data_IF_647173037380
#
_entry.id   IF_647173037380
#
_cell.length_a   1.000
_cell.length_b   1.000
_cell.length_c   1.000
_cell.angle_alpha   90.00
_cell.angle_beta   90.00
_cell.angle_gamma   90.00
#
_symmetry.space_group_name_H-M   'P 1'
#
loop_
_entity.id
_entity.type
_entity.pdbx_description
1 polymer ?
#
# COMPACT_ATOMS: atom_id res chain seq x y z
N UNK A 1 -18.88 -17.33 -28.24
CA UNK A 1 -17.87 -17.66 -28.45
C UNK A 1 -17.19 -17.97 -27.04
N UNK A 2 -16.89 -18.82 -26.47
CA UNK A 2 -16.90 -19.10 -25.47
C UNK A 2 -15.82 -18.64 -24.40
N UNK A 3 -16.25 -17.74 -23.56
CA UNK A 3 -15.65 -17.20 -22.35
C UNK A 3 -14.77 -18.53 -21.55
N UNK A 4 -13.40 -18.13 -21.71
CA UNK A 4 -12.81 -19.09 -21.25
C UNK A 4 -13.09 -18.82 -19.78
N UNK A 5 -13.54 -19.77 -18.90
CA UNK A 5 -13.50 -19.90 -17.16
C UNK A 5 -12.00 -19.82 -17.26
N UNK A 6 -11.03 -18.89 -16.72
CA UNK A 6 -10.27 -18.47 -15.97
C UNK A 6 -10.31 -18.60 -14.52
N UNK A 7 -10.16 -19.26 -13.49
CA UNK A 7 -10.38 -18.68 -12.26
C UNK A 7 -11.19 -19.67 -11.07
N UNK A 8 -10.85 -20.99 -11.43
CA UNK A 8 -10.99 -22.13 -10.45
C UNK A 8 -9.90 -22.21 -9.53
N UNK A 9 -8.73 -21.47 -9.45
CA UNK A 9 -7.63 -21.87 -8.31
C UNK A 9 -7.95 -21.35 -7.09
N UNK A 10 -7.81 -22.30 -5.93
CA UNK A 10 -7.72 -21.92 -4.83
C UNK A 10 -7.06 -21.04 -4.11
N UNK A 11 -7.51 -20.73 -3.04
CA UNK A 11 -6.24 -19.65 -2.21
C UNK A 11 -4.91 -20.18 -1.94
N UNK A 12 -4.29 -21.30 -1.95
CA UNK A 12 -3.35 -21.91 -2.39
C UNK A 12 -2.57 -21.61 -3.46
N UNK A 13 -3.12 -22.17 -4.72
CA UNK A 13 -2.48 -21.08 -5.94
C UNK A 13 -2.45 -20.09 -5.94
N UNK A 14 -3.41 -19.23 -5.33
CA UNK A 14 -2.98 -17.92 -5.44
C UNK A 14 -1.71 -17.50 -4.58
N UNK A 15 -1.46 -17.96 -3.71
CA UNK A 15 -0.45 -18.01 -2.53
C UNK A 15 1.05 -18.71 -3.06
N UNK A 16 0.66 -19.83 -3.72
CA UNK A 16 1.79 -20.50 -4.91
C UNK A 16 2.23 -19.64 -5.95
N UNK A 17 1.50 -18.49 -6.36
CA UNK A 17 1.47 -17.82 -7.40
C UNK A 17 2.26 -16.33 -6.73
N UNK A 18 2.08 -16.22 -5.72
CA UNK A 18 3.07 -15.23 -5.05
C UNK A 18 4.40 -15.18 -4.58
N UNK A 19 4.83 -16.74 -4.15
CA UNK A 19 5.91 -17.05 -3.80
C UNK A 19 7.13 -17.24 -4.91
N UNK A 20 6.07 -17.77 -6.18
CA UNK A 20 6.59 -17.34 -7.80
C UNK A 20 7.46 -16.22 -7.90
N UNK A 21 6.39 -15.51 -7.44
CA UNK A 21 6.30 -13.36 -8.40
C UNK A 21 8.03 -13.11 -7.09
N UNK A 22 7.86 -13.31 -5.81
CA UNK A 22 8.71 -13.31 -5.06
C UNK A 22 9.84 -13.99 -5.05
N UNK A 23 9.91 -15.16 -6.05
CA UNK A 23 11.32 -16.20 -6.08
C UNK A 23 11.49 -16.66 -4.90
N UNK A 24 10.36 -16.98 -4.24
CA UNK A 24 10.51 -17.66 -2.88
C UNK A 24 10.08 -19.17 -2.63
N UNK A 25 11.73 -20.38 -2.15
CA UNK A 25 11.11 -21.44 -1.64
C UNK A 25 10.71 -21.35 -0.49
N UNK A 26 9.35 -21.58 0.20
CA UNK A 26 9.52 -22.14 2.10
C UNK A 26 9.87 -23.18 2.25
N UNK A 27 10.28 -23.90 1.17
CA UNK A 27 10.06 -25.53 1.58
C UNK A 27 11.56 -25.54 3.06
N UNK A 28 12.40 -24.60 3.35
CA UNK A 28 13.45 -25.26 4.12
C UNK A 28 13.00 -23.65 5.54
N UNK A 29 12.41 -23.07 5.54
CA UNK A 29 12.04 -22.17 6.39
C UNK A 29 10.83 -21.37 7.06
N UNK A 30 9.67 -22.70 6.81
CA UNK A 30 8.81 -22.33 6.96
C UNK A 30 7.89 -23.47 7.34
N UNK A 31 7.22 -23.79 8.55
CA UNK A 31 6.38 -24.04 8.99
C UNK A 31 5.05 -25.12 8.21
N UNK A 32 4.11 -25.17 8.75
CA UNK A 32 2.32 -25.31 8.37
C UNK A 32 2.40 -24.11 7.94
N UNK A 33 1.75 -23.81 6.94
CA UNK A 33 0.92 -22.59 6.37
C UNK A 33 -0.67 -23.00 6.09
N UNK A 34 -1.44 -22.54 7.18
CA UNK A 34 -3.21 -22.47 7.00
C UNK A 34 -3.50 -21.35 6.52
N UNK A 35 -4.79 -21.72 5.73
CA UNK A 35 -5.42 -20.64 5.53
C UNK A 35 -6.85 -20.92 5.60
N UNK A 36 -7.79 -20.14 6.63
CA UNK A 36 -9.03 -21.00 7.38
C UNK A 36 -10.04 -19.54 6.31
N UNK A 37 -11.33 -20.69 6.34
CA UNK A 37 -12.10 -19.53 5.58
C UNK A 37 -12.53 -19.37 4.36
N UNK A 38 -13.03 -18.91 3.41
CA UNK A 38 -13.06 -19.69 1.72
C UNK A 38 -14.21 -18.04 1.48
N UNK A 39 -13.38 -17.24 0.25
CA UNK A 39 -14.27 -16.43 -0.13
C UNK A 39 -15.10 -16.91 -1.17
N UNK A 40 -16.30 -15.97 -1.49
CA UNK A 40 -16.66 -14.56 -1.02
C UNK A 40 -17.30 -14.70 0.36
N UNK A 41 -16.45 -13.79 0.90
CA UNK A 41 -17.20 -13.35 2.57
C UNK A 41 -17.53 -11.81 2.40
N UNK A 42 -17.74 -11.06 1.37
CA UNK A 42 -18.03 -9.52 1.50
C UNK A 42 -18.39 -9.44 -0.32
N UNK A 43 -19.57 -8.39 -0.26
CA UNK A 43 -20.48 -7.94 -1.35
C UNK A 43 -19.45 -7.64 -2.33
N UNK A 44 -18.71 -8.22 -3.15
CA UNK A 44 -17.32 -7.77 -3.65
C UNK A 44 -17.55 -9.40 -5.05
N UNK A 45 -17.41 -8.69 -6.37
CA UNK A 45 -17.37 -9.75 -7.34
C UNK A 45 -15.71 -10.12 -7.52
N UNK A 46 -14.92 -9.36 -7.22
CA UNK A 46 -13.37 -10.14 -7.50
C UNK A 46 -12.81 -10.71 -6.15
N UNK A 47 -12.25 -11.72 -5.70
CA UNK A 47 -11.20 -12.76 -5.27
C UNK A 47 -10.44 -11.92 -4.59
N UNK A 48 -11.36 -10.92 -3.54
CA UNK A 48 -10.09 -9.97 -2.78
C UNK A 48 -9.61 -10.73 -1.32
N UNK A 49 -10.81 -11.56 -0.87
CA UNK A 49 -10.35 -12.41 0.22
C UNK A 49 -9.74 -13.27 0.10
N UNK A 50 -9.57 -14.18 -0.89
CA UNK A 50 -8.29 -14.67 -1.39
C UNK A 50 -7.12 -14.29 -1.86
N UNK A 51 -6.59 -13.02 -2.73
CA UNK A 51 -5.88 -12.23 -2.57
C UNK A 51 -5.31 -11.57 -1.26
N UNK A 52 -5.88 -11.33 -0.38
CA UNK A 52 -5.55 -10.96 1.03
C UNK A 52 -4.82 -11.56 1.70
N UNK A 53 -5.55 -13.38 2.02
CA UNK A 53 -5.39 -14.21 2.46
C UNK A 53 -3.59 -14.59 2.30
N UNK A 54 -3.98 -14.85 1.15
CA UNK A 54 -2.48 -15.41 0.12
C UNK A 54 -1.46 -14.20 0.20
N UNK A 55 -1.58 -13.20 0.22
CA UNK A 55 -1.01 -11.80 0.56
C UNK A 55 -0.05 -11.94 2.13
N UNK A 56 -0.87 -12.16 3.12
CA UNK A 56 -0.37 -11.98 4.05
C UNK A 56 0.28 -13.16 4.27
N UNK A 57 -0.38 -14.55 4.14
CA UNK A 57 0.23 -15.90 4.15
C UNK A 57 1.92 -15.65 3.51
N UNK A 58 1.99 -15.11 2.21
CA UNK A 58 3.48 -14.88 1.59
C UNK A 58 3.91 -13.94 2.48
N UNK A 59 3.80 -12.84 3.00
CA UNK A 59 4.22 -12.13 3.95
C UNK A 59 4.76 -13.06 5.06
N UNK A 60 3.84 -13.49 5.90
CA UNK A 60 4.22 -14.49 7.05
C UNK A 60 5.09 -15.42 6.58
N UNK A 61 5.47 -16.13 5.41
CA UNK A 61 6.06 -16.66 5.19
C UNK A 61 8.07 -16.16 4.78
N UNK A 62 7.91 -15.01 4.34
CA UNK A 62 9.08 -14.07 4.33
C UNK A 62 9.34 -13.82 5.70
N UNK A 63 8.33 -13.90 6.85
CA UNK A 63 9.02 -13.54 7.91
C UNK A 63 9.45 -14.01 8.41
N UNK A 64 8.97 -15.58 8.75
CA UNK A 64 9.39 -16.95 9.04
C UNK A 64 11.02 -17.14 8.96
N UNK A 65 11.17 -16.79 7.32
CA UNK A 65 12.57 -17.79 6.82
C UNK A 65 13.13 -15.91 6.87
N UNK A 66 13.28 -15.26 7.04
CA UNK A 66 14.28 -13.80 7.79
C UNK A 66 14.65 -14.66 9.01
N UNK A 67 13.48 -14.86 10.20
CA UNK A 67 13.45 -15.61 11.19
C UNK A 67 14.56 -16.69 11.27
N UNK A 68 14.43 -17.45 10.80
CA UNK A 68 15.15 -18.75 10.59
C UNK A 68 16.62 -18.13 10.19
N UNK A 69 16.83 -16.87 9.03
CA UNK A 69 18.23 -16.81 8.59
C UNK A 69 19.06 -15.92 10.26
N UNK A 70 17.92 -15.70 11.10
CA UNK A 70 18.70 -14.88 11.81
C UNK A 70 18.95 -15.87 12.87
N UNK A 71 18.35 -17.55 12.91
CA UNK A 71 19.18 -18.03 14.19
C UNK A 71 17.64 -18.55 15.11
N UNK A 72 16.66 -17.89 14.39
CA UNK A 72 15.16 -18.76 15.10
C UNK A 72 14.57 -19.67 14.87
N UNK A 73 13.76 -20.30 14.73
CA UNK A 73 12.91 -21.71 14.38
C UNK A 73 12.02 -21.07 13.61
N UNK A 74 11.64 -22.19 12.43
CA UNK A 74 10.31 -21.75 11.45
C UNK A 74 9.28 -21.74 11.96
N UNK A 75 7.92 -20.97 11.64
CA UNK A 75 6.99 -20.45 12.28
C UNK A 75 5.99 -21.51 11.49
N UNK A 76 4.80 -21.93 12.09
CA UNK A 76 3.64 -22.38 11.42
C UNK A 76 2.78 -20.66 11.52
N UNK A 77 2.05 -20.59 9.98
CA UNK A 77 1.63 -19.45 9.42
C UNK A 77 0.14 -19.70 9.76
N UNK A 78 -0.32 -18.85 10.06
CA UNK A 78 -1.99 -18.50 9.69
C UNK A 78 -2.47 -17.39 9.51
N UNK A 79 -3.71 -17.79 9.00
CA UNK A 79 -4.69 -16.53 8.42
C UNK A 79 -5.95 -16.80 8.14
N UNK A 80 -6.42 -16.04 8.61
CA UNK A 80 -7.79 -16.32 7.94
C UNK A 80 -8.68 -15.09 7.00
N UNK A 81 -9.54 -15.53 6.20
CA UNK A 81 -9.83 -14.90 4.85
C UNK A 81 -10.46 -13.69 5.28
N UNK A 82 -11.28 -13.75 6.62
CA UNK A 82 -12.14 -12.99 6.96
C UNK A 82 -11.23 -11.79 7.69
N UNK A 83 -10.31 -12.13 8.42
CA UNK A 83 -8.98 -11.56 9.29
C UNK A 83 -8.51 -10.18 8.05
N UNK A 84 -8.48 -11.02 6.75
CA UNK A 84 -7.48 -10.69 6.07
C UNK A 84 -8.35 -9.51 4.63
N UNK A 85 -9.20 -9.44 5.04
CA UNK A 85 -10.33 -8.59 4.45
C UNK A 85 -10.40 -7.45 5.48
N UNK A 86 -10.78 -7.48 6.99
CA UNK A 86 -10.73 -6.67 7.64
C UNK A 86 -9.42 -5.85 7.40
N UNK A 87 -8.01 -6.49 7.51
CA UNK A 87 -6.89 -5.92 7.27
C UNK A 87 -6.85 -4.91 6.44
N UNK A 88 -7.43 -5.14 4.94
CA UNK A 88 -7.55 -3.67 3.77
C UNK A 88 -8.21 -2.82 4.30
N UNK A 89 -8.78 -2.41 5.36
CA UNK A 89 -9.51 -1.07 5.73
C UNK A 89 -9.59 -0.76 7.75
N UNK A 90 -7.84 -1.17 7.89
CA UNK A 90 -7.63 -1.05 9.23
C UNK A 90 -8.00 0.63 9.82
N UNK A 91 -7.77 1.24 8.78
CA UNK A 91 -7.71 2.66 9.15
C UNK A 91 -8.92 3.13 9.79
N UNK A 92 -10.03 2.50 9.53
CA UNK A 92 -12.09 2.56 9.68
C UNK A 92 -11.79 1.91 11.24
N UNK A 93 -11.17 0.73 11.89
CA UNK A 93 -11.04 0.15 12.86
C UNK A 93 -10.09 1.12 14.56
N UNK A 94 -8.88 1.94 13.49
CA UNK A 94 -8.53 2.75 14.34
C UNK A 94 -9.08 3.72 15.16
N UNK A 95 -8.77 3.80 16.72
CA UNK A 95 -9.94 4.88 17.39
C UNK A 95 -8.73 5.27 18.29
N UNK A 96 -8.50 6.67 18.58
CA UNK A 96 -8.29 7.35 19.32
C UNK A 96 -9.16 8.02 20.20
N UNK A 97 -8.67 7.20 21.39
CA UNK A 97 -9.56 7.86 23.02
C UNK A 97 -11.07 7.38 22.60
N UNK A 98 -11.58 6.51 22.07
CA UNK A 98 -12.82 5.77 21.48
C UNK A 98 -13.03 6.53 20.19
N UNK A 99 -12.93 7.49 19.43
CA UNK A 99 -13.26 7.91 18.42
C UNK A 99 -12.72 7.45 17.27
N UNK A 100 -14.05 7.12 16.18
CA UNK A 100 -12.82 6.90 14.77
C UNK A 100 -11.95 7.64 14.44
N UNK A 101 -10.81 7.05 13.62
CA UNK A 101 -9.56 7.93 12.40
C UNK A 101 -10.38 8.74 12.33
N UNK A 102 -11.30 8.12 11.29
CA UNK A 102 -12.42 8.91 10.49
C UNK A 102 -12.82 10.28 10.48
N UNK A 103 -13.18 10.76 12.25
CA UNK A 103 -14.18 11.41 12.57
C UNK A 103 -12.55 12.43 13.01
N UNK A 104 -11.47 12.41 13.22
CA UNK A 104 -10.31 12.95 13.46
C UNK A 104 -9.55 14.01 12.01
N UNK A 105 -10.59 13.62 10.86
CA UNK A 105 -10.13 13.88 10.00
C UNK A 105 -10.69 16.13 9.94
N UNK A 106 -9.61 17.05 9.36
CA UNK A 106 -10.18 18.28 9.70
C UNK A 106 -11.46 18.97 8.96
N UNK A 107 -11.71 17.67 7.69
CA UNK A 107 -12.99 18.41 6.67
C UNK A 107 -13.40 16.93 6.43
N UNK A 108 -13.96 16.53 6.70
CA UNK A 108 -15.06 15.36 6.76
C UNK A 108 -15.46 15.06 4.98
N UNK A 109 -15.62 16.20 4.93
CA UNK A 109 -16.46 16.40 3.12
C UNK A 109 -15.58 16.52 2.29
N UNK A 110 -14.21 16.63 2.62
CA UNK A 110 -13.37 16.28 1.74
C UNK A 110 -13.31 14.91 1.10
N UNK A 111 -13.01 14.17 1.51
CA UNK A 111 -13.24 12.43 1.24
C UNK A 111 -14.85 12.29 0.39
N UNK A 112 -15.60 12.85 1.28
CA UNK A 112 -16.97 12.46 0.72
C UNK A 112 -17.46 13.11 -1.02
N UNK A 113 -16.39 14.66 -1.29
CA UNK A 113 -16.53 15.42 -3.06
C UNK A 113 -15.44 13.94 -3.41
N UNK A 114 -14.42 13.55 -3.38
CA UNK A 114 -14.16 12.34 -4.16
C UNK A 114 -15.21 11.21 -4.47
N UNK A 115 -15.24 11.13 -6.14
CA UNK A 115 -16.16 10.52 -6.08
C UNK A 115 -16.61 10.19 -7.65
N UNK A 116 -17.04 9.46 -8.38
CA UNK A 116 -17.65 9.02 -9.74
C UNK A 116 -18.69 9.69 -9.98
N UNK A 117 -18.37 11.06 -11.32
CA UNK A 117 -18.83 11.51 -11.63
C UNK A 117 -19.51 11.23 -13.27
N UNK A 118 -20.73 11.36 -13.78
CA UNK A 118 -21.33 11.07 -14.95
C UNK A 118 -20.80 12.60 -16.03
N UNK A 119 -20.17 12.12 -17.29
CA UNK A 119 -19.79 13.18 -17.76
C UNK A 119 -21.16 12.81 -19.00
N UNK A 120 -20.66 13.83 -19.67
CA UNK A 120 -21.93 14.44 -20.86
C UNK A 120 -21.70 13.20 -22.30
N UNK A 121 -20.64 12.82 -22.24
CA UNK A 121 -20.57 11.37 -23.37
C UNK A 121 -21.34 10.11 -22.65
N UNK A 122 -21.76 10.21 -21.20
CA UNK A 122 -22.60 9.57 -20.52
C UNK A 122 -21.51 8.06 -19.91
N UNK A 123 -20.41 8.46 -20.29
CA UNK A 123 -19.03 7.54 -19.36
C UNK A 123 -18.97 8.31 -17.95
N UNK A 124 -18.14 7.46 -16.70
CA UNK A 124 -17.95 8.16 -15.43
C UNK A 124 -16.50 8.12 -15.22
N UNK A 125 -16.60 9.68 -14.45
CA UNK A 125 -14.86 10.12 -14.26
C UNK A 125 -15.00 10.23 -12.68
N UNK A 126 -13.86 9.38 -12.31
CA UNK A 126 -13.52 9.30 -10.53
C UNK A 126 -12.46 10.80 -10.67
N UNK A 127 -12.74 11.62 -9.57
CA UNK A 127 -12.56 13.04 -9.77
C UNK A 127 -11.55 13.04 -8.09
N UNK A 128 -10.31 13.16 -7.54
CA UNK A 128 -10.01 12.67 -6.33
C UNK A 128 -9.67 14.16 -5.90
N UNK A 129 -10.25 14.26 -4.58
CA UNK A 129 -10.52 15.92 -4.07
C UNK A 129 -9.75 16.08 -2.66
N UNK A 130 -8.98 14.81 -2.06
CA UNK A 130 -8.87 14.32 -0.84
C UNK A 130 -7.67 15.54 -0.58
N UNK A 131 -6.50 16.32 -1.10
CA UNK A 131 -5.81 16.73 -1.04
C UNK A 131 -6.16 18.50 -1.65
N UNK A 132 -5.77 19.24 -0.69
CA UNK A 132 -6.23 20.45 -1.20
C UNK A 132 -5.41 21.13 -2.31
N UNK A 133 -4.11 20.58 -2.80
CA UNK A 133 -3.51 21.40 -3.82
C UNK A 133 -4.14 20.16 -5.42
N UNK A 134 -4.65 19.30 -5.05
CA UNK A 134 -5.41 18.38 -5.97
C UNK A 134 -6.70 18.96 -6.00
N UNK A 135 -7.79 19.46 -5.18
CA UNK A 135 -9.06 19.83 -5.26
C UNK A 135 -8.68 21.22 -6.12
N UNK A 136 -8.24 21.98 -5.36
CA UNK A 136 -7.56 23.40 -6.33
C UNK A 136 -7.39 23.34 -7.63
N UNK A 137 -6.81 22.68 -8.44
CA UNK A 137 -6.56 22.00 -9.78
C UNK A 137 -7.52 21.36 -10.15
N UNK A 138 -8.54 20.81 -10.06
CA UNK A 138 -9.42 20.01 -10.48
C UNK A 138 -10.94 21.15 -10.48
N UNK A 139 -11.06 21.89 -9.44
CA UNK A 139 -11.98 22.73 -8.89
C UNK A 139 -11.26 24.05 -9.75
N UNK A 140 -10.26 24.27 -10.38
CA UNK A 140 -9.89 25.52 -11.33
C UNK A 140 -10.00 25.11 -12.82
N UNK A 141 -10.23 23.39 -13.35
CA UNK A 141 -10.55 23.26 -14.30
C UNK A 141 -11.89 23.27 -14.76
N UNK A 142 -12.47 22.85 -13.85
CA UNK A 142 -13.86 22.95 -14.44
C UNK A 142 -14.79 23.97 -13.87
N UNK A 143 -14.10 25.09 -13.34
CA UNK A 143 -14.43 27.05 -13.10
C UNK A 143 -15.38 26.27 -11.99
N UNK A 144 -15.65 25.55 -11.29
CA UNK A 144 -16.51 25.46 -9.68
C UNK A 144 -16.21 24.99 -8.56
N UNK A 145 -16.74 25.33 -7.45
CA UNK A 145 -16.36 24.98 -5.67
C UNK A 145 -16.71 23.75 -5.78
N UNK A 146 -15.90 22.85 -4.71
CA UNK A 146 -15.93 21.56 -4.91
C UNK A 146 -16.95 20.84 -4.02
N UNK A 147 -18.51 21.43 -4.44
CA UNK A 147 -19.79 21.18 -4.18
C UNK A 147 -20.17 19.91 -4.82
N UNK A 148 -20.59 18.63 -4.87
CA UNK A 148 -20.65 17.56 -5.80
C UNK A 148 -22.32 17.93 -6.57
N UNK A 149 -23.24 18.87 -6.11
CA UNK A 149 -24.03 18.98 -7.31
C UNK A 149 -23.53 19.94 -8.60
N UNK A 150 -22.62 21.02 -7.76
CA UNK A 150 -22.49 21.74 -8.94
C UNK A 150 -21.26 20.83 -9.67
N UNK A 151 -20.43 20.32 -9.56
CA UNK A 151 -19.48 19.32 -10.18
C UNK A 151 -20.12 18.48 -11.26
N UNK A 152 -21.28 17.91 -10.51
CA UNK A 152 -22.07 17.01 -11.49
C UNK A 152 -22.45 18.17 -12.81
N UNK A 153 -23.11 19.07 -12.78
CA UNK A 153 -23.66 19.88 -13.02
C UNK A 153 -22.89 20.20 -14.10
N UNK A 154 -21.45 20.57 -14.25
CA UNK A 154 -20.52 21.39 -14.90
C UNK A 154 -19.42 20.09 -15.69
N UNK A 155 -19.59 18.82 -14.94
CA UNK A 155 -18.47 17.92 -15.28
C UNK A 155 -19.68 17.05 -16.63
N UNK A 156 -21.30 17.07 -16.47
CA UNK A 156 -21.85 16.90 -17.44
C UNK A 156 -21.95 17.45 -18.93
N UNK A 157 -21.05 18.36 -18.89
CA UNK A 157 -20.85 18.97 -20.37
C UNK A 157 -19.96 18.88 -20.69
N UNK A 158 -18.27 18.00 -20.18
CA UNK A 158 -17.54 17.52 -20.51
C UNK A 158 -17.02 16.18 -21.00
N UNK A 159 -16.55 15.61 -22.25
CA UNK A 159 -16.11 14.12 -22.42
C UNK A 159 -15.18 14.06 -21.51
N UNK A 160 -15.61 12.26 -20.83
CA UNK A 160 -15.23 11.86 -20.09
C UNK A 160 -13.24 12.18 -20.07
N UNK A 161 -12.69 11.69 -20.99
CA UNK A 161 -11.17 11.46 -21.76
C UNK A 161 -10.56 13.23 -21.57
N UNK A 162 -11.60 13.88 -21.95
CA UNK A 162 -10.95 15.14 -22.13
C UNK A 162 -10.86 15.89 -21.01
N UNK A 163 -11.66 15.63 -19.87
CA UNK A 163 -11.60 16.41 -18.90
C UNK A 163 -10.51 15.60 -17.63
N UNK A 164 -10.29 14.28 -18.14
CA UNK A 164 -9.35 13.33 -17.17
C UNK A 164 -7.94 14.19 -17.77
N UNK A 165 -7.63 14.50 -19.28
CA UNK A 165 -6.58 15.07 -19.80
C UNK A 165 -6.06 16.26 -19.25
N UNK A 166 -7.45 17.31 -19.31
CA UNK A 166 -7.87 18.68 -18.84
C UNK A 166 -7.07 18.80 -17.21
N UNK A 167 -7.16 18.10 -16.52
CA UNK A 167 -6.53 17.62 -15.19
C UNK A 167 -5.41 17.36 -14.93
N UNK A 168 -5.33 16.01 -15.64
CA UNK A 168 -3.73 15.25 -15.49
C UNK A 168 -2.67 16.20 -15.55
N UNK A 169 -3.03 16.62 -17.14
CA UNK A 169 -1.80 17.50 -17.63
C UNK A 169 -1.43 18.86 -16.40
N UNK A 170 -2.56 19.14 -15.69
CA UNK A 170 -1.92 20.08 -14.76
C UNK A 170 -0.99 19.96 -12.98
N UNK A 171 -1.27 18.79 -12.88
CA UNK A 171 -0.54 17.66 -12.04
C UNK A 171 -2.27 17.45 -11.14
N UNK A 172 -3.06 17.53 -11.66
CA UNK A 172 -4.91 17.20 -10.93
C UNK A 172 -4.31 15.63 -10.87
N UNK A 173 -5.78 14.96 -10.40
CA UNK A 173 -6.10 13.35 -10.16
C UNK A 173 -7.98 13.72 -10.90
N UNK A 174 -7.74 12.53 -12.17
CA UNK A 174 -9.23 12.49 -12.21
C UNK A 174 -8.46 11.42 -13.43
N UNK A 175 -9.66 10.22 -13.33
CA UNK A 175 -9.52 9.07 -14.49
C UNK A 175 -10.84 9.09 -14.68
N UNK A 176 -10.94 8.65 -15.96
CA UNK A 176 -12.20 8.02 -16.92
C UNK A 176 -12.59 6.77 -16.76
N UNK A 177 -13.64 6.48 -15.91
CA UNK A 177 -13.72 4.55 -16.20
C UNK A 177 -13.68 3.95 -17.28
N UNK A 178 -12.68 2.84 -17.30
CA UNK A 178 -12.46 2.53 -18.38
C UNK A 178 -13.30 0.47 -18.33
N UNK A 179 -13.22 -0.19 -19.10
CA UNK A 179 -13.47 -1.14 -19.09
C UNK A 179 -12.37 -2.06 -18.95
N UNK A 180 -12.27 -3.47 -18.15
CA UNK A 180 -10.86 -4.02 -18.36
C UNK A 180 -10.28 -4.35 -19.80
N UNK A 181 -10.85 -4.60 -20.84
CA UNK A 181 -10.51 -4.65 -22.34
C UNK A 181 -9.62 -3.43 -22.36
N UNK A 182 -10.17 -2.04 -22.21
CA UNK A 182 -9.89 -0.45 -22.61
C UNK A 182 -8.76 -0.30 -22.09
N UNK A 183 -8.68 -1.05 -20.68
CA UNK A 183 -7.12 -0.58 -19.55
C UNK A 183 -6.27 -1.63 -20.79
N UNK A 184 -6.47 -3.10 -20.63
CA UNK A 184 -5.22 -3.56 -21.51
C UNK A 184 -5.06 -3.60 -22.38
N UNK A 185 -5.77 -2.38 -23.27
CA UNK A 185 -5.38 -2.38 -24.95
C UNK A 185 -5.31 -0.82 -24.87
N UNK A 186 -4.60 0.14 -23.60
CA UNK A 186 -4.48 1.27 -23.39
C UNK A 186 -2.84 1.39 -23.26
N UNK A 187 -1.73 1.74 -23.90
CA UNK A 187 -0.44 1.81 -24.02
C UNK A 187 0.24 1.44 -21.86
N UNK A 188 -0.06 2.43 -21.45
CA UNK A 188 -0.04 1.90 -19.80
C UNK A 188 -0.13 1.30 -19.28
N UNK A 189 -1.26 0.43 -19.36
CA UNK A 189 -1.97 -0.96 -19.27
C UNK A 189 -1.32 -2.08 -19.45
N UNK A 190 -1.07 -2.40 -20.97
CA UNK A 190 0.14 -3.14 -21.46
C UNK A 190 1.22 -3.31 -20.86
N UNK A 191 1.68 -2.18 -20.66
CA UNK A 191 3.15 -2.31 -19.86
C UNK A 191 2.80 -2.63 -18.39
N UNK A 192 2.13 -2.63 -17.46
CA UNK A 192 1.55 -3.37 -16.32
C UNK A 192 1.25 -4.59 -16.83
N UNK A 193 0.64 -4.95 -17.52
CA UNK A 193 0.10 -6.27 -18.06
C UNK A 193 1.59 -7.12 -18.25
N UNK A 194 2.53 -6.62 -18.55
CA UNK A 194 3.97 -7.32 -18.79
C UNK A 194 4.79 -7.91 -17.52
N UNK A 195 4.46 -6.44 -17.18
CA UNK A 195 5.97 -6.33 -15.58
C UNK A 195 4.71 -7.59 -14.69
N UNK A 196 5.80 -7.63 -13.52
CA UNK A 196 5.99 -8.44 -12.13
C UNK A 196 4.66 -7.81 -11.56
N UNK A 197 4.05 -8.69 -10.35
CA UNK A 197 3.21 -7.58 -9.43
C UNK A 197 4.08 -7.19 -8.32
N UNK A 198 5.36 -7.68 -8.30
CA UNK A 198 6.43 -7.24 -7.10
C UNK A 198 7.51 -7.17 -7.94
N UNK A 199 8.09 -5.99 -8.33
CA UNK A 199 9.33 -6.19 -8.88
C UNK A 199 10.64 -6.20 -7.63
N UNK A 200 11.66 -7.32 -8.00
CA UNK A 200 12.21 -7.23 -6.89
C UNK A 200 13.61 -7.05 -7.98
N UNK A 201 14.37 -6.07 -8.11
CA UNK A 201 15.31 -6.11 -8.62
C UNK A 201 16.78 -5.37 -8.16
N UNK A 202 17.85 -6.52 -8.38
CA UNK A 202 19.12 -6.16 -8.01
C UNK A 202 19.98 -4.51 -8.73
N UNK A 203 20.48 -3.58 -8.28
CA UNK A 203 20.66 -2.20 -8.84
C UNK A 203 21.43 -1.88 -8.98
N UNK A 204 22.06 -2.58 -7.74
CA UNK A 204 23.87 -2.04 -7.90
C UNK A 204 24.12 -3.48 -6.94
N UNK A 205 26.25 -3.52 -7.04
CA UNK A 205 26.82 -4.14 -5.98
C UNK A 205 26.76 -4.17 -4.85
N UNK A 206 27.12 -4.44 -3.98
CA UNK A 206 27.70 -4.58 -2.78
C UNK A 206 27.92 -5.67 -1.91
N UNK A 207 28.75 -6.04 -1.00
CA UNK A 207 29.52 -7.16 -0.66
C UNK A 207 27.97 -7.63 0.45
N UNK A 208 27.86 -9.06 0.82
CA UNK A 208 26.75 -9.73 1.63
C UNK A 208 27.05 -8.86 2.80
N UNK A 209 26.08 -8.32 2.99
CA UNK A 209 25.27 -7.76 4.57
C UNK A 209 24.26 -7.79 5.18
N UNK A 210 24.20 -9.15 6.04
CA UNK A 210 23.54 -9.21 6.97
C UNK A 210 22.57 -8.80 7.77
N UNK A 211 21.73 -8.75 8.61
CA UNK A 211 21.45 -7.85 9.84
C UNK A 211 22.21 -8.23 11.26
N UNK A 212 22.45 -7.42 11.44
CA UNK A 212 23.31 -7.62 13.13
C UNK A 212 22.26 -9.19 13.56
N UNK A 213 23.18 -10.08 14.24
CA UNK A 213 22.71 -11.22 15.03
C UNK A 213 21.79 -10.51 16.16
N UNK A 214 21.15 -11.41 16.60
CA UNK A 214 19.77 -11.13 17.53
C UNK A 214 21.08 -11.25 19.05
N UNK A 215 20.16 -10.58 19.95
CA UNK A 215 20.76 -10.79 21.19
C UNK A 215 19.62 -12.21 21.57
N UNK A 216 20.00 -13.15 22.33
CA UNK A 216 19.28 -14.63 22.51
C UNK A 216 18.33 -13.97 23.90
N UNK A 217 18.73 -12.99 24.71
CA UNK A 217 18.39 -12.56 26.36
C UNK A 217 17.24 -11.76 25.32
N UNK A 218 17.58 -10.61 24.51
CA UNK A 218 16.84 -10.08 24.28
C UNK A 218 15.11 -10.19 23.87
N UNK A 219 14.20 -9.54 23.86
CA UNK A 219 12.37 -9.65 23.36
C UNK A 219 12.94 -9.25 21.86
N UNK A 220 13.49 -10.32 20.70
CA UNK A 220 13.48 -9.61 19.76
C UNK A 220 12.60 -10.27 18.90
N UNK A 221 12.43 -9.52 17.55
CA UNK A 221 11.93 -9.98 16.72
C UNK A 221 12.43 -10.00 15.18
N UNK A 222 12.36 -10.00 14.45
CA UNK A 222 12.98 -10.44 13.08
C UNK A 222 13.81 -9.52 12.59
N UNK A 223 12.81 -8.13 12.39
CA UNK A 223 13.74 -6.91 11.79
C UNK A 223 14.52 -5.78 13.35
N UNK A 224 14.35 -6.52 14.41
CA UNK A 224 15.20 -6.00 15.83
C UNK A 224 16.67 -5.27 15.44
N UNK A 225 17.11 -4.28 15.14
CA UNK A 225 18.02 -3.65 14.68
C UNK A 225 18.39 -3.13 12.98
N UNK A 226 17.35 -3.54 12.42
CA UNK A 226 17.10 -2.55 11.10
C UNK A 226 16.79 -1.37 11.24
N UNK A 227 17.02 -0.25 9.97
CA UNK A 227 17.13 0.54 10.38
C UNK A 227 16.11 1.13 8.82
N UNK A 228 14.80 1.71 9.10
CA UNK A 228 13.78 2.07 7.99
C UNK A 228 13.67 3.50 7.81
N UNK A 229 14.22 4.56 6.52
CA UNK A 229 13.64 5.36 6.29
C UNK A 229 12.74 5.68 5.79
N UNK A 230 11.28 5.79 6.24
CA UNK A 230 9.95 6.09 5.67
C UNK A 230 9.59 7.52 5.18
N UNK A 231 10.23 7.59 3.83
CA UNK A 231 9.80 8.82 3.02
C UNK A 231 8.39 8.66 2.13
N UNK A 232 7.59 8.97 2.86
CA UNK A 232 6.06 8.33 2.25
C UNK A 232 4.91 9.06 2.78
N UNK A 233 3.76 9.45 1.75
CA UNK A 233 2.44 9.70 2.44
C UNK A 233 1.49 8.96 1.58
N UNK A 234 0.83 9.49 2.30
CA UNK A 234 -0.99 8.45 2.07
C UNK A 234 -1.06 7.11 3.09
N UNK A 235 -1.22 5.97 2.53
CA UNK A 235 -1.34 4.80 2.59
C UNK A 235 -0.48 3.81 2.38
N UNK A 236 -0.17 2.98 1.17
CA UNK A 236 0.53 2.45 0.33
C UNK A 236 2.19 2.04 1.27
N UNK A 237 2.92 3.02 0.88
CA UNK A 237 4.39 3.41 1.62
C UNK A 237 4.48 3.26 3.30
N UNK A 238 3.67 4.26 3.91
CA UNK A 238 3.31 4.40 5.46
C UNK A 238 2.79 3.30 5.74
N UNK A 239 2.23 2.28 5.33
CA UNK A 239 1.51 1.24 5.98
C UNK A 239 2.50 -0.34 5.86
N UNK A 240 3.33 0.10 4.97
CA UNK A 240 4.05 -1.36 4.63
C UNK A 240 5.29 -1.08 5.68
N UNK A 241 5.87 0.38 5.66
CA UNK A 241 7.07 1.14 6.86
C UNK A 241 6.36 0.84 8.08
N UNK A 242 4.74 0.77 8.48
CA UNK A 242 4.39 -0.02 10.10
C UNK A 242 4.33 -1.63 10.04
N UNK A 243 4.08 -1.93 8.99
CA UNK A 243 4.32 -3.74 9.02
C UNK A 243 5.70 -3.86 9.52
N UNK A 244 7.25 -3.32 9.06
CA UNK A 244 8.01 -3.49 9.18
C UNK A 244 8.71 -2.86 10.99
N UNK A 245 7.98 -1.87 11.22
CA UNK A 245 8.09 -1.25 12.80
C UNK A 245 7.21 -2.35 13.67
N UNK A 246 6.29 -2.74 13.52
CA UNK A 246 5.71 -3.84 14.21
C UNK A 246 6.54 -5.58 14.47
N UNK A 247 7.59 -5.85 13.34
CA UNK A 247 8.99 -6.87 13.52
C UNK A 247 9.69 -6.26 14.19
N UNK A 248 10.06 -4.87 14.33
CA UNK A 248 10.96 -4.23 15.43
C UNK A 248 12.01 -3.84 14.55
N UNK A 249 11.12 -2.95 13.85
CA UNK A 249 12.42 -2.15 12.72
C UNK A 249 12.32 -0.54 13.30
N UNK A 250 13.57 -0.21 13.57
CA UNK A 250 13.33 1.27 13.97
C UNK A 250 13.10 2.09 12.65
N UNK A 251 12.21 2.49 12.79
CA UNK A 251 11.35 3.38 11.18
C UNK A 251 11.18 5.09 11.89
N UNK A 252 11.95 5.62 11.01
CA UNK A 252 11.79 6.91 11.03
C UNK A 252 11.18 7.33 9.96
N UNK A 253 9.79 7.96 9.94
CA UNK A 253 8.81 9.06 8.90
C UNK A 253 9.46 9.99 8.90
N UNK A 254 9.91 10.57 7.84
CA UNK A 254 10.35 12.10 7.32
C UNK A 254 9.38 12.35 6.37
N UNK A 255 8.65 13.41 6.89
CA UNK A 255 7.91 14.72 5.90
C UNK A 255 7.87 15.92 5.69
N UNK A 256 7.60 16.92 5.15
CA UNK A 256 7.50 18.18 5.31
C UNK A 256 5.95 19.01 5.69
N UNK A 257 6.08 19.95 6.68
CA UNK A 257 5.34 20.56 7.12
C UNK A 257 4.51 21.12 6.01
N UNK A 258 4.84 21.62 5.01
CA UNK A 258 3.82 21.83 3.73
C UNK A 258 2.74 21.26 3.21
N UNK A 259 3.13 20.02 3.41
CA UNK A 259 1.67 19.12 2.98
C UNK A 259 1.38 17.94 3.77
N UNK A 260 1.08 17.95 4.68
CA UNK A 260 0.50 16.73 5.98
C UNK A 260 -0.54 16.29 5.11
N UNK A 261 -0.60 14.78 5.56
CA UNK A 261 -1.56 13.87 5.07
C UNK A 261 -2.36 14.49 6.32
N UNK A 262 -4.05 14.09 6.18
CA UNK A 262 -5.25 13.97 6.98
C UNK A 262 -4.48 13.17 7.97
N UNK A 263 -4.85 13.73 9.42
CA UNK A 263 -4.82 13.61 10.74
C UNK A 263 -5.36 11.88 11.03
N UNK A 264 -6.01 11.33 10.65
CA UNK A 264 -6.73 10.08 11.11
C UNK A 264 -5.59 9.40 10.53
N UNK A 265 -4.96 9.57 9.04
CA UNK A 265 -3.92 8.78 7.97
C UNK A 265 -3.03 9.08 9.07
N UNK A 266 -2.32 10.09 9.72
CA UNK A 266 -1.43 10.11 10.19
C UNK A 266 -1.25 9.22 11.80
N UNK A 267 -2.33 9.08 12.31
CA UNK A 267 -2.40 8.95 13.39
C UNK A 267 -2.46 6.51 13.11
N UNK A 268 -3.20 6.50 11.95
CA UNK A 268 -3.10 5.15 11.92
C UNK A 268 -2.04 4.63 11.08
N UNK A 269 -1.35 5.20 10.00
CA UNK A 269 -0.25 4.82 9.48
C UNK A 269 1.37 4.90 10.10
N UNK A 270 1.14 6.24 11.59
CA UNK A 270 2.53 6.77 12.63
C UNK A 270 2.60 5.41 13.68
N UNK A 271 1.67 4.63 13.84
CA UNK A 271 2.23 4.10 14.66
C UNK A 271 3.35 3.00 14.45
N UNK A 272 3.97 3.01 16.00
CA UNK A 272 5.26 2.18 15.98
C UNK A 272 6.43 2.86 15.34
N UNK A 273 6.06 4.26 14.72
CA UNK A 273 7.06 4.96 14.04
C UNK A 273 7.66 6.23 15.07
N UNK A 274 8.54 6.93 15.04
CA UNK A 274 9.12 8.23 14.56
C UNK A 274 8.86 9.20 13.60
N UNK A 275 8.53 10.33 13.89
CA UNK A 275 8.03 11.24 13.14
C UNK A 275 9.06 13.09 13.42
N UNK A 276 10.17 13.32 11.87
CA UNK A 276 10.50 14.26 11.72
C UNK A 276 10.49 15.00 10.36
N UNK A 277 10.54 16.63 10.41
CA UNK A 277 10.55 17.31 9.68
C UNK A 277 11.75 17.34 9.03
N UNK A 278 11.81 16.82 7.19
CA UNK A 278 12.69 17.21 6.46
C UNK A 278 12.79 18.40 5.11
N UNK A 279 13.06 19.54 4.95
CA UNK A 279 13.04 20.05 3.92
C UNK A 279 13.99 20.03 2.65
N UNK A 280 14.08 18.81 2.35
CA UNK A 280 14.94 18.93 0.81
C UNK A 280 15.16 19.45 0.15
N UNK A 281 15.00 21.00 0.34
CA UNK A 281 14.94 22.61 -0.05
C UNK A 281 16.10 22.90 0.48
N UNK A 282 16.38 22.63 2.20
CA UNK A 282 17.43 23.34 2.87
C UNK A 282 18.24 22.61 2.61
N UNK A 283 19.76 22.90 2.67
CA UNK A 283 20.84 22.04 2.33
C UNK A 283 21.70 22.05 3.63
N UNK A 284 21.20 21.93 4.96
CA UNK A 284 21.27 21.30 6.22
C UNK A 284 20.16 20.43 6.67
N UNK A 285 19.49 20.12 5.94
CA UNK A 285 18.04 18.92 5.98
C UNK A 285 18.81 18.08 5.23
N UNK A 286 18.58 18.56 3.77
CA UNK A 286 19.40 17.59 2.91
C UNK A 286 20.48 16.80 3.39
N UNK A 287 21.82 17.41 3.98
CA UNK A 287 23.08 16.73 4.03
C UNK A 287 22.46 15.86 5.48
N UNK A 288 21.33 16.38 6.51
CA UNK A 288 21.18 15.47 7.25
C UNK A 288 20.44 14.09 6.63
N UNK A 289 19.22 14.18 6.00
CA UNK A 289 18.59 13.22 5.27
C UNK A 289 19.76 12.36 4.46
N UNK A 290 21.06 12.18 3.72
CA UNK A 290 21.72 11.43 3.17
C UNK A 290 22.53 10.88 4.41
N UNK A 291 22.87 11.94 5.81
CA UNK A 291 23.25 10.86 6.91
C UNK A 291 22.71 9.87 7.39
N UNK A 292 21.11 10.33 7.53
CA UNK A 292 20.57 9.23 7.93
C UNK A 292 19.93 8.16 6.51
N UNK A 293 20.07 8.23 5.52
CA UNK A 293 19.97 7.16 4.25
C UNK A 293 21.56 6.22 4.26
N UNK A 294 22.73 7.32 4.61
CA UNK A 294 23.86 6.26 4.77
C UNK A 294 24.23 4.67 5.92
N UNK A 295 23.24 5.32 6.98
CA UNK A 295 22.62 4.03 8.14
C UNK A 295 21.26 3.56 7.91
N UNK A 296 20.94 3.34 7.06
CA UNK A 296 19.34 3.05 6.84
C UNK A 296 19.85 1.79 6.13
N UNK A 297 18.64 0.47 6.50
CA UNK A 297 19.10 -0.66 5.99
C UNK A 297 17.80 -0.97 4.64
N UNK A 298 16.46 0.14 4.94
CA UNK A 298 15.48 0.00 3.87
C UNK A 298 15.37 1.76 3.71
N UNK A 299 14.90 1.91 2.84
CA UNK A 299 14.70 3.74 2.01
C UNK A 299 12.76 2.89 1.74
N UNK A 300 11.93 3.80 1.89
CA UNK A 300 10.62 3.39 1.54
C UNK A 300 10.31 4.97 0.49
N UNK A 301 9.69 5.15 -0.27
CA UNK A 301 9.30 6.31 -0.52
C UNK A 301 8.13 6.17 -1.56
N UNK A 302 7.21 7.00 -2.19
CA UNK A 302 5.81 6.81 -2.96
C UNK A 302 6.01 8.76 -3.67
N UNK A 303 6.92 9.46 -3.66
CA UNK A 303 7.06 11.00 -4.52
C UNK A 303 7.61 10.78 -5.41
N UNK A 304 6.71 10.99 -6.89
CA UNK A 304 6.99 11.08 -8.03
C UNK A 304 8.19 11.27 -8.62
N UNK A 305 8.70 12.90 -8.21
CA UNK A 305 9.50 13.78 -8.39
C UNK A 305 10.97 13.37 -8.03
N UNK A 306 11.62 12.60 -7.17
CA UNK A 306 12.34 12.19 -5.81
C UNK A 306 13.65 12.16 -7.09
N UNK A 307 13.53 11.18 -8.02
CA UNK A 307 14.59 10.56 -8.88
C UNK A 307 15.30 11.79 -9.64
N UNK A 308 14.55 13.17 -10.49
CA UNK A 308 14.74 14.45 -10.55
C UNK A 308 15.23 15.54 -9.18
N UNK A 309 15.12 14.97 -7.90
CA UNK A 309 15.88 16.13 -7.06
C UNK A 309 17.21 15.53 -6.47
N UNK A 310 17.64 14.16 -7.59
CA UNK A 310 18.34 12.55 -6.62
C UNK A 310 18.22 12.41 -5.23
N UNK A 311 16.90 12.12 -5.39
CA UNK A 311 16.83 11.09 -4.08
C UNK A 311 16.11 9.88 -4.52
N UNK A 312 15.53 9.62 -5.47
CA UNK A 312 15.25 8.37 -6.46
C UNK A 312 16.12 7.31 -6.07
N UNK A 313 15.68 5.80 -6.02
CA UNK A 313 16.79 4.53 -5.44
C UNK A 313 17.39 4.57 -6.08
N UNK A 314 17.65 4.98 -7.50
CA UNK A 314 19.33 4.35 -7.96
C UNK A 314 20.49 5.66 -7.28
N UNK A 315 20.34 7.43 -7.28
CA UNK A 315 21.04 7.52 -6.65
C UNK A 315 21.14 7.76 -5.49
N UNK A 316 20.33 7.22 -4.36
CA UNK A 316 20.81 6.53 -3.08
C UNK A 316 21.40 5.17 -2.68
N UNK A 317 21.07 4.12 -3.98
CA UNK A 317 22.03 2.86 -3.28
C UNK A 317 23.32 3.52 -3.83
N UNK A 318 23.68 4.34 -4.82
CA UNK A 318 24.96 5.08 -5.03
C UNK A 318 25.70 5.67 -3.73
N UNK A 319 24.88 5.77 -3.29
CA UNK A 319 25.48 6.69 -1.59
C UNK A 319 25.75 5.59 -0.84
N UNK A 320 24.68 4.58 -0.84
CA UNK A 320 24.52 3.45 0.49
C UNK A 320 24.14 2.07 -0.15
N UNK A 321 25.72 1.92 -1.00
CA UNK A 321 25.75 0.08 -1.18
C UNK A 321 25.12 -0.96 0.02
N UNK A 322 24.02 -1.17 -0.53
CA UNK A 322 23.48 -2.57 0.30
C UNK A 322 22.04 -2.05 0.46
N UNK A 323 21.66 -0.54 0.15
CA UNK A 323 19.95 -0.20 0.67
C UNK A 323 19.15 -1.00 -0.17
N UNK A 324 18.24 -1.47 0.55
CA UNK A 324 16.62 -1.57 -0.21
C UNK A 324 16.20 -0.57 0.00
N UNK A 325 15.26 -0.45 -1.06
CA UNK A 325 14.75 0.82 -1.35
C UNK A 325 13.50 0.97 -1.94
N UNK A 326 11.92 0.58 -1.59
CA UNK A 326 10.80 0.25 -1.41
C UNK A 326 10.32 1.31 -1.95
N UNK A 327 9.50 1.54 -3.35
CA UNK A 327 8.75 2.41 -3.78
C UNK A 327 7.65 1.73 -4.70
N UNK A 328 6.68 3.02 -4.30
CA UNK A 328 4.87 2.86 -4.83
C UNK A 328 4.84 4.01 -6.45
N UNK A 329 4.08 3.68 -6.89
CA UNK A 329 3.28 4.23 -7.99
C UNK A 329 2.45 3.94 -8.28
N UNK A 330 1.16 4.50 -9.20
CA UNK A 330 0.27 4.12 -9.55
C UNK A 330 0.02 3.60 -10.93
N UNK A 331 0.91 4.26 -11.45
CA UNK A 331 0.99 3.46 -12.87
C UNK A 331 2.00 3.02 -14.00
N UNK A 332 2.87 2.32 -12.85
CA UNK A 332 4.40 1.93 -13.52
C UNK A 332 5.41 2.79 -13.57
N UNK A 333 6.68 2.64 -13.52
CA UNK A 333 8.21 3.39 -13.81
C UNK A 333 8.04 4.09 -14.95
N UNK A 334 7.79 3.76 -16.06
CA UNK A 334 7.37 4.01 -17.53
C UNK A 334 6.42 3.96 -18.19
N UNK A 335 6.18 4.58 -19.44
CA UNK A 335 5.11 4.80 -20.04
C UNK A 335 4.73 6.22 -20.21
N UNK A 336 3.45 6.40 -20.92
CA UNK A 336 2.76 7.88 -21.05
C UNK A 336 2.30 8.20 -19.68
N UNK A 337 2.09 6.81 -18.57
CA UNK A 337 1.34 7.70 -17.11
C UNK A 337 1.92 7.48 -16.14
N UNK A 338 3.34 7.54 -16.75
CA UNK A 338 4.53 6.86 -15.02
C UNK A 338 4.85 8.23 -14.81
N UNK A 339 4.38 9.22 -14.66
CA UNK A 339 4.67 10.70 -13.79
C UNK A 339 2.72 11.45 -13.50
N UNK A 340 2.14 10.61 -13.94
CA UNK A 340 0.66 10.94 -12.79
C UNK A 340 0.38 10.47 -11.92
N UNK A 341 0.14 11.57 -11.27
CA UNK A 341 -0.47 11.09 -9.77
C UNK A 341 -1.15 9.97 -9.77
N UNK A 342 -1.08 8.94 -9.22
CA UNK A 342 -1.82 7.28 -8.84
C UNK A 342 -2.63 7.30 -7.41
N UNK A 343 -3.54 7.26 -7.24
CA UNK A 343 -4.19 6.96 -5.76
C UNK A 343 -5.03 5.11 -6.24
N UNK A 344 -5.82 4.71 -5.02
CA UNK A 344 -6.10 3.77 -5.42
C UNK A 344 -7.50 3.38 -5.88
N UNK A 345 -8.37 4.61 -5.78
CA UNK A 345 -9.98 4.87 -6.15
C UNK A 345 -9.40 5.04 -7.79
N UNK A 346 -8.58 5.70 -8.24
CA UNK A 346 -8.32 6.01 -9.71
C UNK A 346 -7.64 4.61 -10.44
N UNK A 347 -6.64 3.93 -9.91
CA UNK A 347 -5.98 2.38 -10.52
C UNK A 347 -7.63 1.26 -10.53
N UNK A 348 -8.71 1.70 -9.52
CA UNK A 348 -10.18 0.94 -9.44
C UNK A 348 -10.54 1.48 -10.95
N UNK A 349 -10.44 2.91 -11.09
CA UNK A 349 -11.51 3.54 -12.13
C UNK A 349 -10.48 3.00 -13.88
N UNK A 350 -9.39 3.07 -14.06
CA UNK A 350 -8.61 2.92 -14.94
C UNK A 350 -8.40 1.76 -15.67
N UNK A 351 -8.19 0.91 -14.12
CA UNK A 351 -8.14 -1.25 -14.55
C UNK A 351 -9.39 -1.49 -15.29
N UNK A 352 -10.79 -0.85 -14.44
CA UNK A 352 -12.00 -1.15 -15.13
C UNK A 352 -12.47 -2.06 -14.12
N UNK A 353 -11.52 -1.96 -12.41
CA UNK A 353 -12.14 -3.05 -11.67
C UNK A 353 -13.83 -2.02 -10.97
N UNK A 354 -13.62 -0.74 -11.05
CA UNK A 354 -14.60 -0.38 -10.27
C UNK A 354 -15.62 -0.58 -11.51
N UNK A 355 -16.00 -0.76 -12.67
CA UNK A 355 -16.87 -0.87 -13.64
C UNK A 355 -17.21 -2.79 -13.64
N UNK A 356 -16.25 -3.60 -12.80
CA UNK A 356 -16.43 -4.79 -12.65
C UNK A 356 -17.50 -4.81 -11.19
N UNK A 357 -17.26 -3.97 -10.04
CA UNK A 357 -17.70 -4.14 -9.10
C UNK A 357 -19.17 -3.52 -8.79
N UNK A 358 -19.16 -2.39 -9.34
CA UNK A 358 -20.63 -2.02 -9.95
C UNK A 358 -21.20 -2.43 -11.51
N UNK A 359 -21.56 -1.42 -12.08
CA UNK A 359 -21.76 -1.31 -13.53
C UNK A 359 -20.88 -0.37 -14.12
N UNK A 360 -20.17 -0.75 -15.71
CA UNK A 360 -20.03 0.09 -16.65
C UNK A 360 -20.85 1.77 -16.38
N UNK A 361 -22.03 1.36 -16.24
CA UNK A 361 -23.28 2.48 -15.94
C UNK A 361 -23.30 3.00 -14.25
N UNK A 362 -22.89 2.68 -13.82
CA UNK A 362 -22.88 2.65 -11.97
C UNK A 362 -21.74 2.00 -11.32
N UNK A 363 -20.34 2.55 -11.55
CA UNK A 363 -19.06 2.53 -11.29
C UNK A 363 -19.01 2.25 -9.63
N UNK A 364 -18.60 1.31 -9.03
CA UNK A 364 -18.37 1.29 -7.65
C UNK A 364 -17.05 0.95 -6.99
N UNK A 365 -17.00 1.99 -6.27
CA UNK A 365 -15.19 1.10 -5.23
C UNK A 365 -15.71 -0.30 -4.44
N UNK A 366 -14.47 -0.86 -4.16
CA UNK A 366 -14.77 -2.24 -4.09
C UNK A 366 -14.98 -1.85 -1.65
N UNK A 367 -15.84 -3.14 -1.21
CA UNK A 367 -16.23 -2.69 -0.17
C UNK A 367 -15.19 -2.24 1.12
N UNK A 368 -13.79 -2.92 0.69
CA UNK A 368 -12.88 -1.91 1.74
C UNK A 368 -12.82 -0.93 1.29
N UNK A 369 -12.55 -0.24 0.70
CA UNK A 369 -12.44 1.28 -0.28
C UNK A 369 -11.28 1.78 -0.60
N UNK A 370 -10.03 1.25 0.19
CA UNK A 370 -8.69 1.16 0.21
C UNK A 370 -7.95 -0.54 -0.24
N UNK A 371 -8.63 -0.83 -1.22
CA UNK A 371 -7.91 -2.10 -1.57
C UNK A 371 -6.33 -2.31 -1.88
N UNK A 372 -6.15 -1.58 -2.54
CA UNK A 372 -4.99 -1.43 -3.64
C UNK A 372 -3.79 -0.81 -2.49
N UNK A 373 -3.75 0.20 -1.88
CA UNK A 373 -3.36 0.70 -0.61
C UNK A 373 -2.83 -0.34 0.54
N UNK A 374 -3.60 -1.22 0.75
CA UNK A 374 -3.34 -2.04 1.63
C UNK A 374 -2.46 -3.32 1.09
N UNK A 375 -3.00 -4.04 0.25
CA UNK A 375 -2.36 -4.60 -0.45
C UNK A 375 -1.30 -4.50 -1.07
N UNK A 376 -0.81 -3.40 -1.53
CA UNK A 376 0.56 -3.07 -2.07
C UNK A 376 1.51 -2.72 -0.44
N UNK A 377 0.84 -2.09 0.51
CA UNK A 377 2.23 -2.38 1.72
C UNK A 377 2.10 -3.84 1.74
N UNK A 378 1.41 -5.29 2.07
CA UNK A 378 1.46 -6.07 2.05
C UNK A 378 2.53 -6.64 1.53
N UNK A 379 2.32 -6.61 0.23
CA UNK A 379 3.50 -6.88 -1.29
C UNK A 379 4.50 -6.49 -1.43
N UNK A 380 4.74 -5.20 -0.41
CA UNK A 380 5.80 -3.98 -0.70
C UNK A 380 6.43 -5.13 0.39
N UNK A 381 5.93 -4.73 1.26
CA UNK A 381 6.62 -5.43 3.03
C UNK A 381 7.53 -6.60 2.84
N UNK A 382 6.50 -7.68 1.99
CA UNK A 382 6.97 -8.94 1.69
C UNK A 382 8.32 -9.21 0.90
N UNK A 383 8.01 -8.17 -0.20
CA UNK A 383 9.15 -7.70 -0.86
C UNK A 383 10.42 -6.91 -0.46
N UNK A 384 10.56 -6.41 0.25
CA UNK A 384 11.48 -5.72 0.91
C UNK A 384 12.45 -6.74 2.07
N UNK A 385 11.28 -8.01 2.29
CA UNK A 385 11.66 -8.68 3.52
C UNK A 385 12.77 -9.75 2.43
N UNK A 386 12.41 -10.18 1.51
CA UNK A 386 13.12 -11.11 0.52
C UNK A 386 14.17 -10.06 0.28
N UNK A 387 14.41 -8.88 -0.43
CA UNK A 387 15.22 -8.36 -0.83
C UNK A 387 16.47 -8.40 0.78
N UNK A 388 16.17 -8.25 1.42
CA UNK A 388 16.93 -8.32 2.45
C UNK A 388 17.78 -9.31 3.14
N UNK A 389 16.94 -10.73 2.50
CA UNK A 389 17.50 -12.00 2.74
C UNK A 389 18.36 -12.16 1.65
N UNK A 390 18.23 -11.53 0.54
CA UNK A 390 19.26 -11.61 -0.95
C UNK A 390 20.69 -11.14 -0.37
N UNK A 391 19.81 -9.79 -0.05
CA UNK A 391 21.58 -8.68 0.58
C UNK A 391 22.27 -9.67 1.06
N UNK A 392 21.49 -10.31 2.12
CA UNK A 392 22.30 -10.80 3.28
C UNK A 392 23.08 -12.08 3.06
N UNK A 393 22.37 -12.93 1.84
CA UNK A 393 23.26 -14.21 1.16
C UNK A 393 24.38 -13.66 -0.13
N UNK A 394 23.34 -12.48 -1.19
CA UNK A 394 24.39 -12.25 -2.01
C UNK A 394 24.61 -11.13 -2.75
N UNK A 395 24.48 -10.40 -1.62
CA UNK A 395 25.16 -8.98 -1.29
C UNK A 395 23.87 -7.81 -2.50
N UNK A 396 24.00 -6.96 -2.72
CA UNK A 396 24.08 -6.29 -3.85
C UNK A 396 22.88 -4.96 -2.86
N UNK A 397 22.79 -4.08 -3.71
CA UNK A 397 21.33 -3.18 -4.03
C UNK A 397 19.72 -3.37 -4.24
N UNK A 398 18.76 -3.24 -3.88
CA UNK A 398 17.58 -4.20 -4.25
C UNK A 398 16.56 -3.11 -4.56
N UNK A 399 16.12 -2.81 -5.79
CA UNK A 399 15.03 -2.39 -5.96
C UNK A 399 13.50 -2.71 -5.59
N UNK A 400 12.59 -2.91 -4.62
CA UNK A 400 11.17 -3.46 -4.60
C UNK A 400 10.33 -2.50 -4.74
N UNK A 401 9.48 -2.94 -5.78
CA UNK A 401 8.45 -1.70 -6.52
C UNK A 401 7.14 -2.33 -7.02
N UNK A 402 6.02 -1.54 -6.49
CA UNK A 402 4.79 -2.70 -6.65
C UNK A 402 3.87 -1.53 -7.07
N UNK A 403 3.38 -1.14 -8.38
CA UNK A 403 1.76 -0.43 -8.24
C UNK A 403 0.59 -0.66 -8.61
N UNK A 404 -0.15 0.54 -7.83
CA UNK A 404 -1.87 0.10 -7.31
C UNK A 404 -2.45 -0.45 -8.40
N UNK A 405 -2.35 0.06 -9.88
CA UNK A 405 -3.26 -0.62 -11.09
C UNK A 405 -2.61 -2.15 -11.11
N UNK A 406 -1.93 -2.43 -11.11
CA UNK A 406 -0.93 -3.89 -11.10
C UNK A 406 -1.61 -4.68 -10.31
N UNK A 407 -1.66 -4.06 -9.11
CA UNK A 407 -2.66 -4.99 -7.99
C UNK A 407 -3.62 -4.75 -8.34
N UNK A 408 -4.86 -4.37 -9.16
CA UNK A 408 -6.11 -4.11 -9.28
C UNK A 408 -6.16 -5.66 -10.38
N UNK A 409 -5.71 -5.43 -11.42
CA UNK A 409 -5.30 -6.19 -12.45
C UNK A 409 -4.42 -7.82 -11.94
N UNK A 410 -4.06 -7.81 -11.06
CA UNK A 410 -3.69 -9.42 -10.67
C UNK A 410 -4.79 -9.92 -9.83
N UNK A 411 -5.80 -9.11 -9.28
CA UNK A 411 -7.17 -9.54 -8.11
C UNK A 411 -7.46 -9.65 -9.78
N UNK A 412 -8.41 -9.08 -10.77
CA UNK A 412 -8.97 -9.18 -11.71
C UNK A 412 -8.57 -10.62 -12.47
N UNK A 413 -7.04 -10.98 -12.25
CA UNK A 413 -6.54 -12.62 -13.03
C UNK A 413 -6.81 -13.51 -12.23
N UNK A 414 -7.49 -13.63 -11.33
CA UNK A 414 -8.00 -14.21 -10.13
C UNK A 414 -9.26 -14.75 -10.58
N UNK A 415 -10.17 -13.98 -11.59
CA UNK A 415 -11.35 -14.58 -11.96
C UNK A 415 -12.55 -13.82 -10.50
N UNK A 416 -13.61 -13.49 -11.41
CA UNK A 416 -14.85 -13.41 -10.89
C UNK A 416 -16.19 -14.53 -10.04
N UNK A 417 -16.36 -13.94 -9.45
CA UNK A 417 -17.63 -14.59 -8.75
C UNK A 417 -18.97 -13.87 -9.50
N UNK A 418 -19.99 -14.92 -9.69
CA UNK A 418 -21.08 -14.89 -10.08
C UNK A 418 -21.92 -13.34 -8.88
N UNK A 419 -22.32 -12.40 -10.05
CA UNK A 419 -22.86 -11.17 -8.61
C UNK A 419 -23.79 -11.50 -7.62
N UNK A 420 -24.62 -12.54 -8.04
CA UNK A 420 -25.97 -13.25 -7.50
C UNK A 420 -25.47 -13.61 -6.29
N UNK A 421 -24.25 -14.45 -6.03
CA UNK A 421 -23.65 -14.97 -5.41
C UNK A 421 -23.13 -14.20 -4.19
N UNK A 422 -22.68 -13.08 -4.28
CA UNK A 422 -21.61 -11.83 -3.13
C UNK A 422 -23.16 -10.66 -3.41
N UNK A 423 -24.19 -10.90 -3.77
CA UNK A 423 -25.31 -9.70 -3.81
C UNK A 423 -26.03 -9.42 -2.33
N UNK A 424 -25.85 -10.34 -1.59
CA UNK A 424 -26.32 -10.37 -0.20
C UNK A 424 -25.69 -10.74 0.81
N UNK A 425 -24.38 -10.37 0.69
CA UNK A 425 -23.20 -10.65 1.54
C UNK A 425 -23.22 -9.38 2.33
N UNK A 426 -22.52 -9.19 3.48
CA UNK A 426 -22.61 -8.25 5.02
C UNK A 426 -21.34 -7.54 4.10
N UNK A 427 -21.05 -6.23 4.10
CA UNK A 427 -20.11 -5.57 4.47
C UNK A 427 -19.17 -5.83 5.46
N UNK A 428 -17.66 -5.87 5.24
CA UNK A 428 -16.96 -6.23 5.98
C UNK A 428 -16.90 -5.41 7.72
N UNK A 429 -16.97 -6.48 8.56
CA UNK A 429 -16.95 -5.88 9.88
C UNK A 429 -16.12 -6.44 10.65
N UNK A 430 -14.89 -6.09 11.29
CA UNK A 430 -14.06 -6.72 12.24
C UNK A 430 -14.61 -7.14 13.56
N UNK A 431 -15.92 -6.12 13.97
CA UNK A 431 -16.43 -6.93 15.56
C UNK A 431 -17.08 -8.29 15.24
N UNK A 432 -18.02 -8.33 13.93
CA UNK A 432 -18.43 -9.63 13.43
C UNK A 432 -17.48 -10.65 13.49
N UNK A 433 -15.93 -10.49 12.90
CA UNK A 433 -14.78 -11.22 12.86
C UNK A 433 -14.28 -11.99 14.52
N UNK A 434 -14.51 -10.85 15.37
CA UNK A 434 -14.35 -11.47 16.44
C UNK A 434 -12.36 -11.23 16.57
N UNK A 435 -11.81 -10.20 16.01
CA UNK A 435 -10.75 -9.80 15.77
C UNK A 435 -10.12 -8.82 17.03
N UNK A 436 -9.34 -9.20 18.18
CA UNK A 436 -8.95 -8.29 19.05
C UNK A 436 -7.82 -6.95 18.66
N UNK A 437 -8.15 -6.00 19.32
CA UNK A 437 -7.20 -4.67 18.99
C UNK A 437 -6.09 -4.64 20.16
N UNK A 438 -5.11 -4.58 19.61
CA UNK A 438 -4.21 -3.69 19.97
C UNK A 438 -4.25 -2.46 20.51
N UNK A 439 -3.08 -1.99 21.87
CA UNK A 439 -3.77 -0.56 21.81
C UNK A 439 -2.27 -0.26 22.41
N UNK A 440 -2.12 1.30 22.30
CA UNK A 440 -0.95 1.76 22.89
C UNK A 440 -1.48 3.08 23.13
N UNK A 441 -0.23 3.83 23.91
CA UNK A 441 -0.64 5.15 24.78
C UNK A 441 0.53 6.17 24.29
N UNK A 442 0.25 7.23 23.90
CA UNK A 442 1.39 8.21 23.32
C UNK A 442 0.31 9.93 23.27
N UNK A 443 1.19 10.64 22.68
CA UNK A 443 0.57 11.89 22.03
C UNK A 443 -0.67 12.43 21.72
N UNK A 444 -1.28 11.26 21.15
CA UNK A 444 -2.60 11.53 20.94
C UNK A 444 -3.45 10.97 21.69
N UNK A 445 -3.03 10.26 22.88
CA UNK A 445 -3.92 9.94 23.77
C UNK A 445 -3.72 8.34 23.48
N UNK A 446 -4.97 7.51 23.66
CA UNK A 446 -4.89 5.22 24.06
C UNK A 446 -5.31 5.20 22.53
N UNK A 447 -4.74 4.79 21.56
CA UNK A 447 -5.09 4.72 20.28
C UNK A 447 -5.24 2.93 20.40
N UNK A 448 -6.72 2.50 20.00
CA UNK A 448 -6.29 1.44 19.67
C UNK A 448 -6.78 1.06 18.00
N UNK A 449 -5.94 -0.01 17.72
CA UNK A 449 -5.38 -0.17 15.76
C UNK A 449 -5.67 -1.75 15.40
N UNK A 450 -5.60 -2.33 14.67
CA UNK A 450 -6.07 -3.93 14.29
C UNK A 450 -4.45 -3.83 13.97
N UNK A 451 -3.67 -5.00 15.14
CA UNK A 451 -2.52 -5.75 14.25
C UNK A 451 -2.05 -6.34 12.92
N UNK A 452 -1.00 -6.62 12.13
CA UNK A 452 -1.61 -7.26 11.14
C UNK A 452 -1.78 -8.65 11.59
N UNK A 453 -3.15 -9.43 10.29
CA UNK A 453 -3.68 -10.10 10.64
C UNK A 453 -2.80 -11.86 10.22
N UNK A 454 -1.46 -11.73 11.08
CA UNK A 454 -1.31 -13.12 10.46
C UNK A 454 -0.41 -13.85 11.94
N UNK A 455 -1.66 -14.81 11.89
CA UNK A 455 -0.58 -15.94 13.36
C UNK A 455 0.61 -16.39 13.06
N UNK A 456 1.62 -16.55 14.32
CA UNK A 456 2.64 -17.40 13.99
C UNK A 456 2.20 -18.61 15.84
N UNK A 457 3.23 -19.32 14.85
CA UNK A 457 3.51 -20.69 16.44
C UNK A 457 4.17 -19.90 17.39
N UNK A 458 4.95 -19.01 17.77
CA UNK A 458 5.75 -18.82 18.41
C UNK A 458 6.49 -16.83 18.52
N UNK A 459 6.32 -16.60 17.10
CA UNK A 459 6.69 -15.35 17.11
C UNK A 459 5.49 -14.25 17.44
N UNK A 460 5.49 -13.12 17.81
CA UNK A 460 4.59 -12.37 18.44
C UNK A 460 4.74 -10.93 18.43
N UNK A 461 4.75 -10.43 16.97
CA UNK A 461 4.84 -9.30 16.20
C UNK A 461 4.03 -8.07 17.13
N UNK A 462 4.30 -6.78 17.34
CA UNK A 462 3.95 -5.22 17.98
C UNK A 462 4.35 -4.38 17.71
N UNK A 463 3.51 -3.77 17.24
CA UNK A 463 3.82 -1.68 17.68
C UNK A 463 4.16 -1.53 19.06
N UNK A 464 5.34 -0.94 19.02
CA UNK A 464 6.07 -0.52 20.75
C UNK A 464 5.81 0.58 20.63
N UNK A 465 5.38 1.57 20.14
CA UNK A 465 4.83 2.98 20.66
C UNK A 465 3.92 3.81 19.77
N UNK A 466 3.08 4.04 20.09
CA UNK A 466 2.45 4.98 19.21
C UNK A 466 2.51 5.91 18.19
N UNK A 467 1.49 6.12 17.64
CA UNK A 467 1.90 7.22 16.67
C UNK A 467 2.12 8.97 17.22
N UNK A 468 3.60 9.44 16.40
CA UNK A 468 4.04 10.91 16.90
C UNK A 468 2.86 12.05 16.11
N UNK A 469 2.99 12.85 16.58
CA UNK A 469 2.69 14.66 15.93
C UNK A 469 3.95 14.43 15.02
N UNK A 470 3.70 15.10 13.40
CA UNK A 470 4.51 14.98 12.67
C UNK A 470 5.56 15.87 13.20
N UNK A 471 6.85 15.33 12.74
CA UNK A 471 8.02 16.72 12.81
C UNK A 471 8.28 16.64 14.30
N UNK A 472 7.66 15.32 15.75
CA UNK A 472 7.77 15.67 16.92
C UNK A 472 9.59 15.15 17.14
N UNK A 473 10.10 14.12 16.62
CA UNK A 473 11.38 13.99 16.91
C UNK A 473 12.52 14.26 16.05
N UNK A 474 13.22 14.04 16.63
CA UNK A 474 14.67 14.65 15.49
C UNK A 474 14.98 13.78 14.54
N UNK A 475 15.80 14.52 13.43
CA UNK A 475 15.94 14.08 12.24
C UNK A 475 17.30 13.58 12.22
N UNK A 476 17.62 12.31 13.17
CA UNK A 476 18.49 11.50 13.14
C UNK A 476 17.86 10.31 13.79
N UNK A 477 18.79 8.99 13.55
CA UNK A 477 18.52 7.81 14.24
C UNK A 477 18.99 7.40 15.58
N UNK A 478 18.48 6.64 16.54
CA UNK A 478 18.61 6.28 17.95
C UNK A 478 19.79 5.55 18.07
#
# INVERSE_FOLDING_TARGET
>A
MTANARGSGTVDDVLQGLYRDLGFDPAAHVGEVDIAGQDPVVPSVHRIGDAAAAALAALGSEVSSLWVDRGGEAQDISVSVEAAICQLMAIWSTRVNGVTADLLMEDPNLLGNSDFYRAGDGRYIFVLLSYPALRDIACGVLDCPPDRRRMSEVIARWNAFDLEEAVCSRGGTAIAVRTQEEWRAHPQGRILADGPLIDITRVADSPPEPLLPLDPVADALPLTGARVLDNTHVIAGPIAARILAELDAEVLHVSTPVHPDPIGMIVETGIGKRSAFCDLTDSEDARRFRHLVGGADVYVCNYLDLDAKGYGPLALVEERPGLVVLDYHGWGLSGPWSRRGGFDQLACAASGFSAEEGSFDGPRLPPTHLLNDYMASILGAAGVIEALRRRARDGGSYHVHVDLAKVCMWIQDLGLFDRARVAELPAPDPAAVGLEPASVTGPFGATTYLPTQIGYSTLRPRLRRSAEPLGASPLEWR
#
